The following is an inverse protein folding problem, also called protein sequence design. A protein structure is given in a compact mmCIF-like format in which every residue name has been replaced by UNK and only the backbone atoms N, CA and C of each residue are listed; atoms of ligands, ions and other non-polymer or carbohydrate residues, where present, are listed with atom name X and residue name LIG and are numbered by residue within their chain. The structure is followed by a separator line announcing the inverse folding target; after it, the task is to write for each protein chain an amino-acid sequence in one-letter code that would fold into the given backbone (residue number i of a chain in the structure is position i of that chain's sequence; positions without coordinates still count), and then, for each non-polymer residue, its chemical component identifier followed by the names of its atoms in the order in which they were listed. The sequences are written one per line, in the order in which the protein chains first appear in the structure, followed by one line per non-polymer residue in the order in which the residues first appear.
data_IF_480291074499
#
_entry.id   IF_480291074499
#
_cell.length_a   1.000
_cell.length_b   1.000
_cell.length_c   1.000
_cell.angle_alpha   90.00
_cell.angle_beta   90.00
_cell.angle_gamma   90.00
#
_symmetry.space_group_name_H-M   'P 1'
#
loop_
_entity.id
_entity.type
_entity.pdbx_description
1 polymer ?
#
# COMPACT_ATOMS: atom_id res chain seq x y z
N UNK A 1 -1.44 -26.32 -9.48
CA UNK A 1 -2.02 -25.62 -9.62
C UNK A 1 -3.03 -25.49 -10.82
N UNK A 2 -4.46 -25.86 -10.32
CA UNK A 2 -5.69 -26.29 -11.46
C UNK A 2 -6.21 -25.40 -11.75
N UNK A 3 -6.35 -24.88 -12.99
CA UNK A 3 -6.94 -24.24 -13.91
C UNK A 3 -7.60 -23.21 -13.41
N UNK A 4 -8.92 -23.37 -12.78
CA UNK A 4 -9.55 -22.65 -11.59
C UNK A 4 -8.98 -21.62 -10.76
N UNK A 5 -7.86 -21.93 -9.96
CA UNK A 5 -7.10 -21.03 -9.56
C UNK A 5 -6.00 -20.42 -9.98
N UNK A 6 -6.17 -20.78 -11.01
CA UNK A 6 -5.29 -19.76 -11.95
C UNK A 6 -5.65 -18.55 -12.26
N UNK A 7 -7.30 -19.13 -12.32
CA UNK A 7 -8.31 -17.65 -12.59
C UNK A 7 -8.59 -17.04 -11.82
N UNK A 8 -8.61 -17.81 -10.47
CA UNK A 8 -9.23 -16.79 -9.32
C UNK A 8 -8.07 -15.88 -8.99
N UNK A 9 -6.88 -15.81 -8.92
CA UNK A 9 -5.82 -15.78 -8.55
C UNK A 9 -5.16 -14.49 -9.75
N UNK A 10 -5.37 -14.41 -11.05
CA UNK A 10 -5.65 -13.82 -11.53
C UNK A 10 -6.89 -12.82 -11.36
N UNK A 11 -7.83 -12.58 -11.21
CA UNK A 11 -9.26 -11.92 -10.08
C UNK A 11 -8.54 -11.13 -9.67
N UNK A 12 -8.06 -11.88 -8.25
CA UNK A 12 -7.49 -11.20 -7.47
C UNK A 12 -6.57 -10.24 -7.75
N UNK A 13 -5.30 -10.39 -8.58
CA UNK A 13 -4.29 -9.36 -9.00
C UNK A 13 -5.06 -8.16 -10.11
N UNK A 14 -5.83 -8.76 -10.64
CA UNK A 14 -6.56 -7.93 -11.63
C UNK A 14 -7.51 -6.50 -10.76
N UNK A 15 -8.46 -6.82 -9.34
CA UNK A 15 -8.43 -6.35 -8.38
C UNK A 15 -7.32 -5.66 -7.62
N UNK A 16 -6.74 -6.00 -7.25
CA UNK A 16 -5.46 -5.38 -6.16
C UNK A 16 -4.80 -4.15 -7.51
N UNK A 17 -4.41 -5.12 -8.31
CA UNK A 17 -3.08 -3.90 -8.95
C UNK A 17 -4.25 -2.94 -10.18
N UNK A 18 -5.13 -3.44 -11.20
CA UNK A 18 -5.49 -3.07 -12.02
C UNK A 18 -7.23 -1.79 -12.09
N UNK A 19 -7.99 -2.78 -11.24
CA UNK A 19 -9.04 -1.80 -10.92
C UNK A 19 -8.81 -0.12 -10.16
N UNK A 20 -7.94 -0.12 -9.28
CA UNK A 20 -7.30 0.94 -9.18
C UNK A 20 -6.67 2.37 -9.60
N UNK A 21 -6.63 1.78 -11.34
CA UNK A 21 -6.58 2.39 -12.44
C UNK A 21 -7.50 3.80 -12.62
N UNK A 22 -7.23 4.70 -12.50
CA UNK A 22 -8.35 6.21 -12.78
C UNK A 22 -9.07 5.78 -13.95
N UNK A 23 -8.08 5.35 -15.10
CA UNK A 23 -9.04 4.50 -16.49
C UNK A 23 -9.81 3.88 -16.18
N UNK A 24 -9.94 3.12 -15.49
CA UNK A 24 -10.93 2.30 -15.19
C UNK A 24 -12.21 2.90 -14.42
N UNK A 25 -11.53 4.31 -13.39
CA UNK A 25 -12.87 4.92 -12.93
C UNK A 25 -13.66 5.50 -13.87
N UNK A 26 -12.56 6.00 -14.90
CA UNK A 26 -12.98 7.43 -15.82
C UNK A 26 -14.01 6.75 -16.65
N UNK A 27 -13.82 5.30 -17.39
CA UNK A 27 -14.91 4.50 -17.66
C UNK A 27 -15.50 3.46 -17.79
N UNK A 28 -15.60 2.69 -16.79
CA UNK A 28 -16.97 2.32 -15.96
C UNK A 28 -17.37 2.52 -14.77
N UNK A 29 -18.32 3.56 -14.62
CA UNK A 29 -18.85 3.80 -13.30
C UNK A 29 -19.45 2.75 -12.54
N UNK A 30 -19.19 1.56 -12.97
CA UNK A 30 -19.73 0.52 -12.46
C UNK A 30 -18.33 0.01 -11.77
N UNK A 31 -17.53 0.27 -11.51
CA UNK A 31 -15.68 -0.64 -11.02
C UNK A 31 -16.13 -1.04 -9.64
N UNK A 32 -17.09 -0.04 -8.70
CA UNK A 32 -17.44 -0.92 -7.27
C UNK A 32 -17.86 -2.41 -7.87
N UNK A 33 -18.89 -2.53 -8.06
CA UNK A 33 -19.57 -3.62 -8.54
C UNK A 33 -18.94 -4.47 -9.40
N UNK A 34 -18.13 -4.28 -10.22
CA UNK A 34 -17.08 -5.08 -11.17
C UNK A 34 -15.89 -5.79 -9.78
N UNK A 35 -15.42 -4.50 -8.92
CA UNK A 35 -14.62 -5.00 -8.09
C UNK A 35 -15.11 -6.44 -7.11
N UNK A 36 -16.03 -5.90 -6.40
CA UNK A 36 -17.19 -6.75 -6.00
C UNK A 36 -17.31 -8.53 -6.27
N UNK A 37 -17.67 -8.18 -7.73
CA UNK A 37 -18.09 -9.92 -8.41
C UNK A 37 -16.96 -10.01 -8.88
N UNK A 38 -15.60 -9.70 -9.11
CA UNK A 38 -14.72 -10.45 -9.18
C UNK A 38 -14.07 -11.14 -7.80
N UNK A 39 -14.02 -10.41 -6.96
CA UNK A 39 -14.06 -10.85 -5.25
C UNK A 39 -14.86 -11.97 -5.22
N UNK A 40 -15.92 -12.10 -5.23
CA UNK A 40 -17.08 -12.81 -5.27
C UNK A 40 -16.55 -14.35 -5.99
N UNK A 41 -16.13 -14.08 -7.27
CA UNK A 41 -16.11 -15.02 -8.50
C UNK A 41 -14.68 -15.58 -7.58
N UNK A 42 -13.95 -14.54 -7.14
CA UNK A 42 -12.29 -15.58 -7.09
C UNK A 42 -12.55 -16.28 -5.74
N UNK A 43 -13.12 -16.30 -4.70
CA UNK A 43 -14.17 -16.68 -3.51
C UNK A 43 -14.73 -17.92 -3.86
N UNK A 44 -15.43 -17.88 -4.82
CA UNK A 44 -15.79 -19.09 -5.55
C UNK A 44 -15.60 -19.94 -5.62
N UNK A 45 -14.26 -19.77 -6.75
CA UNK A 45 -13.29 -20.37 -7.59
C UNK A 45 -12.08 -21.18 -6.68
N UNK A 46 -11.82 -20.44 -5.25
CA UNK A 46 -11.16 -20.98 -4.32
C UNK A 46 -11.77 -21.72 -3.12
N UNK A 47 -12.83 -21.71 -2.59
CA UNK A 47 -13.66 -22.07 -2.30
C UNK A 47 -14.01 -23.88 -3.14
N UNK A 48 -14.39 -23.86 -3.94
CA UNK A 48 -14.36 -24.59 -4.62
C UNK A 48 -13.56 -26.12 -4.73
N UNK A 49 -12.32 -25.86 -4.94
CA UNK A 49 -11.11 -26.57 -4.42
C UNK A 49 -10.56 -26.92 -3.40
N UNK A 50 -10.86 -26.27 -2.47
CA UNK A 50 -10.42 -27.01 -0.71
C UNK A 50 -11.48 -27.27 -0.26
N UNK A 51 -11.29 -28.60 0.40
CA UNK A 51 -12.77 -28.88 1.53
C UNK A 51 -12.32 -27.76 2.43
N UNK A 52 -13.06 -27.07 2.73
CA UNK A 52 -12.92 -26.14 4.14
C UNK A 52 -12.51 -26.22 4.88
N UNK A 53 -10.93 -25.72 4.65
CA UNK A 53 -10.18 -26.14 5.94
C UNK A 53 -10.71 -25.21 6.78
N UNK A 54 -10.75 -25.51 7.56
CA UNK A 54 -11.87 -24.48 8.64
C UNK A 54 -11.34 -23.13 8.27
N UNK A 55 -12.25 -22.30 8.61
CA UNK A 55 -11.96 -20.67 8.60
C UNK A 55 -11.35 -20.21 9.81
N UNK A 56 -9.77 -19.60 9.64
CA UNK A 56 -8.99 -19.52 11.18
C UNK A 56 -10.28 -18.68 12.15
N UNK A 57 -10.34 -19.26 12.62
CA UNK A 57 -11.34 -18.86 14.09
C UNK A 57 -10.70 -17.31 14.04
N UNK A 58 -9.27 -17.14 14.26
CA UNK A 58 -8.88 -15.56 14.43
C UNK A 58 -9.79 -14.65 13.47
N UNK A 59 -9.08 -15.17 12.23
CA UNK A 59 -9.66 -14.36 10.75
C UNK A 59 -11.39 -13.99 10.93
N UNK A 60 -12.03 -14.71 11.44
CA UNK A 60 -13.75 -15.01 11.85
C UNK A 60 -13.99 -14.03 13.20
N UNK A 61 -13.07 -13.98 13.89
CA UNK A 61 -13.43 -13.05 15.21
C UNK A 61 -12.65 -11.94 14.73
N UNK A 62 -11.64 -11.44 13.94
CA UNK A 62 -10.63 -10.07 13.94
C UNK A 62 -12.30 -9.30 12.43
N UNK A 63 -12.76 -10.68 12.14
CA UNK A 63 -14.06 -10.00 10.86
C UNK A 63 -15.38 -9.18 11.48
N UNK A 64 -15.76 -10.42 12.35
CA UNK A 64 -17.16 -9.81 13.68
C UNK A 64 -16.47 -8.84 14.54
N UNK A 65 -15.35 -8.53 14.86
CA UNK A 65 -14.97 -8.04 15.61
C UNK A 65 -15.06 -6.24 14.98
N UNK A 66 -14.64 -6.34 13.86
CA UNK A 66 -14.89 -5.15 12.57
C UNK A 66 -15.85 -4.58 12.36
N UNK A 67 -16.90 -5.59 12.28
CA UNK A 67 -18.61 -5.26 11.76
C UNK A 67 -18.94 -4.63 13.19
N UNK A 68 -18.71 -5.51 14.01
CA UNK A 68 -19.11 -4.95 15.50
C UNK A 68 -18.76 -3.58 15.66
N UNK A 69 -17.62 -3.56 15.18
CA UNK A 69 -16.92 -1.65 15.64
C UNK A 69 -17.50 -0.95 14.99
N UNK A 70 -17.96 -1.00 13.65
CA UNK A 70 -18.55 -0.21 12.81
C UNK A 70 -20.40 -0.34 12.63
N UNK A 71 -21.01 -1.13 13.62
CA UNK A 71 -22.24 -1.44 13.91
C UNK A 71 -22.53 -0.08 15.31
N UNK A 72 -21.62 -0.37 16.24
CA UNK A 72 -21.21 0.37 17.00
C UNK A 72 -21.03 1.87 16.74
N UNK A 73 -20.35 2.07 15.84
CA UNK A 73 -20.24 3.41 15.37
C UNK A 73 -21.53 4.14 14.33
N UNK A 74 -21.95 3.26 13.61
CA UNK A 74 -23.68 3.58 12.79
C UNK A 74 -24.45 3.92 14.23
N UNK A 75 -24.59 2.65 15.26
CA UNK A 75 -25.64 3.26 16.41
C UNK A 75 -25.26 4.65 16.94
N UNK A 76 -24.05 5.10 17.13
CA UNK A 76 -23.49 6.36 17.64
C UNK A 76 -24.00 7.59 17.08
N UNK A 77 -23.16 7.25 15.73
CA UNK A 77 -23.58 8.61 14.46
C UNK A 77 -25.21 8.73 14.23
N UNK A 78 -25.72 7.74 14.32
CA UNK A 78 -27.12 7.65 13.73
C UNK A 78 -27.04 7.20 12.01
N UNK A 79 -25.79 6.97 11.49
CA UNK A 79 -25.77 6.96 9.96
C UNK A 79 -25.19 5.11 10.03
N UNK A 80 -26.38 4.91 9.47
CA UNK A 80 -26.47 3.44 8.64
C UNK A 80 -25.28 3.14 7.49
N UNK A 81 -25.05 4.59 7.21
CA UNK A 81 -24.33 4.06 6.23
C UNK A 81 -22.70 3.33 6.08
N UNK A 82 -22.33 3.90 7.36
CA UNK A 82 -20.95 3.06 8.14
C UNK A 82 -20.79 2.08 8.24
N UNK A 83 -21.92 1.23 7.79
CA UNK A 83 -22.09 -0.11 7.81
C UNK A 83 -21.25 -0.63 6.44
N UNK A 84 -21.29 0.09 5.24
CA UNK A 84 -20.31 -0.24 4.11
C UNK A 84 -18.75 -0.04 4.50
N UNK A 85 -18.49 0.56 5.21
CA UNK A 85 -16.91 1.39 5.38
C UNK A 85 -15.73 -0.05 6.00
N UNK A 86 -16.45 -1.58 6.60
CA UNK A 86 -15.57 -2.27 6.86
C UNK A 86 -15.74 -3.48 5.54
N UNK A 87 -16.82 -3.31 4.47
CA UNK A 87 -17.21 -4.61 3.74
C UNK A 87 -15.81 -4.93 2.56
N UNK A 88 -14.97 -4.04 2.27
CA UNK A 88 -13.87 -4.39 1.55
C UNK A 88 -12.60 -5.18 2.47
N UNK A 89 -12.18 -4.57 3.45
CA UNK A 89 -11.45 -5.59 4.43
C UNK A 89 -11.84 -7.28 4.85
N UNK A 90 -13.28 -6.89 5.28
CA UNK A 90 -13.63 -8.19 5.59
C UNK A 90 -13.85 -9.12 4.57
N UNK A 91 -14.60 -8.48 3.26
CA UNK A 91 -14.66 -9.24 2.37
C UNK A 91 -13.06 -9.68 1.60
N UNK A 92 -11.55 -8.75 1.83
CA UNK A 92 -10.62 -9.61 1.64
C UNK A 92 -9.85 -10.24 2.57
N UNK A 93 -10.21 -9.73 3.73
CA UNK A 93 -9.93 -10.98 4.83
C UNK A 93 -10.15 -12.23 4.89
N UNK A 94 -11.50 -12.64 3.92
CA UNK A 94 -11.74 -13.86 4.16
C UNK A 94 -11.69 -14.61 2.20
N UNK A 95 -11.34 -13.72 1.73
CA UNK A 95 -10.89 -14.04 0.20
C UNK A 95 -9.53 -14.66 0.38
N UNK A 96 -8.85 -13.62 1.15
CA UNK A 96 -6.92 -13.89 1.06
C UNK A 96 -6.79 -15.26 2.65
N UNK A 97 -7.76 -15.44 3.30
CA UNK A 97 -8.04 -16.19 3.98
C UNK A 97 -7.56 -18.28 3.53
N UNK A 98 -8.33 -17.83 2.04
CA UNK A 98 -8.24 -19.18 1.45
C UNK A 98 -7.43 -19.69 0.44
N UNK A 99 -6.14 -18.17 0.07
CA UNK A 99 -5.19 -18.82 -0.51
C UNK A 99 -3.96 -19.58 0.52
N UNK A 100 -3.33 -20.42 -0.04
CA UNK A 100 -2.34 -21.19 0.31
C UNK A 100 -1.17 -20.39 -0.32
N UNK A 101 0.20 -21.02 0.37
CA UNK A 101 1.79 -20.38 0.25
C UNK A 101 1.62 -20.40 -1.35
N UNK A 102 1.47 -21.83 -2.18
CA UNK A 102 1.53 -21.65 -3.25
C UNK A 102 0.90 -20.90 -4.47
N UNK A 103 -0.38 -20.36 -4.13
CA UNK A 103 -1.09 -19.32 -4.41
C UNK A 103 -0.87 -17.97 -4.33
N UNK A 104 -0.13 -17.73 -3.47
CA UNK A 104 0.04 -16.38 -2.65
C UNK A 104 1.52 -16.42 -3.89
N UNK A 105 2.65 -16.93 -3.88
CA UNK A 105 3.74 -17.13 -4.17
C UNK A 105 3.32 -16.71 -5.84
N UNK A 106 2.21 -17.84 -6.57
CA UNK A 106 2.25 -17.20 -8.09
C UNK A 106 1.48 -15.48 -7.89
N UNK A 107 0.65 -15.18 -7.13
CA UNK A 107 -0.09 -14.07 -7.41
C UNK A 107 1.29 -12.92 -7.21
N UNK A 108 2.40 -12.79 -6.19
CA UNK A 108 3.39 -12.10 -6.54
C UNK A 108 4.32 -12.16 -7.47
N UNK A 109 4.08 -13.54 -8.45
CA UNK A 109 4.51 -13.77 -9.57
C UNK A 109 3.89 -12.75 -10.83
N UNK A 110 2.80 -13.08 -11.04
CA UNK A 110 1.91 -11.78 -11.50
C UNK A 110 2.16 -10.64 -11.58
N UNK A 111 1.71 -10.39 -10.43
CA UNK A 111 2.30 -8.78 -10.20
C UNK A 111 3.68 -8.41 -10.21
N UNK A 112 4.32 -9.19 -9.96
CA UNK A 112 5.72 -8.63 -10.38
C UNK A 112 5.89 -8.49 -11.53
N UNK A 113 5.45 -9.10 -12.31
CA UNK A 113 5.61 -9.02 -14.30
C UNK A 113 4.49 -7.42 -14.69
N UNK A 114 3.52 -7.47 -13.82
CA UNK A 114 2.38 -6.17 -14.35
C UNK A 114 3.05 -5.33 -13.46
N UNK A 115 3.74 -4.90 -12.43
CA UNK A 115 4.72 -3.70 -12.03
C UNK A 115 5.97 -3.66 -12.77
N UNK A 116 7.16 -4.29 -13.12
CA UNK A 116 7.70 -4.32 -13.86
C UNK A 116 7.34 -3.87 -15.37
N UNK A 117 6.35 -4.22 -15.88
CA UNK A 117 5.72 -3.47 -17.11
C UNK A 117 5.46 -2.38 -16.78
N UNK A 118 4.48 -1.80 -15.95
CA UNK A 118 4.41 -0.21 -15.54
C UNK A 118 5.38 0.50 -15.29
N UNK A 119 6.70 0.30 -14.43
CA UNK A 119 7.76 1.13 -14.48
C UNK A 119 8.46 0.99 -15.81
N UNK A 120 8.48 0.29 -16.24
CA UNK A 120 9.07 0.46 -17.83
C UNK A 120 8.26 1.70 -18.72
N UNK A 121 7.07 1.79 -18.87
CA UNK A 121 6.25 2.57 -19.20
C UNK A 121 6.31 3.73 -18.87
N UNK A 122 6.49 3.85 -17.48
CA UNK A 122 6.91 5.40 -16.23
C UNK A 122 8.62 5.65 -16.98
N UNK A 123 9.59 4.77 -17.23
CA UNK A 123 11.02 5.49 -17.98
C UNK A 123 10.77 5.94 -19.23
N UNK A 124 9.79 5.22 -20.06
CA UNK A 124 9.68 5.54 -21.51
C UNK A 124 9.05 6.75 -21.21
N UNK A 125 7.49 7.24 -20.59
CA UNK A 125 7.40 8.89 -20.32
C UNK A 125 8.11 9.56 -19.96
N UNK A 126 8.81 9.18 -19.08
CA UNK A 126 9.62 9.67 -18.39
C UNK A 126 10.22 11.01 -19.36
N UNK A 127 11.21 9.97 -20.29
CA UNK A 127 12.31 10.18 -21.43
C UNK A 127 11.49 11.07 -22.28
N UNK A 128 10.18 10.29 -22.83
CA UNK A 128 9.38 11.55 -23.91
C UNK A 128 8.72 13.04 -23.26
N UNK A 129 8.61 12.75 -21.76
CA UNK A 129 8.59 14.43 -21.56
C UNK A 129 10.17 14.95 -21.57
N UNK A 130 10.99 14.46 -21.05
CA UNK A 130 12.35 15.29 -20.77
C UNK A 130 12.80 15.69 -22.66
N UNK A 131 12.44 15.09 -23.45
CA UNK A 131 12.71 15.59 -24.92
C UNK A 131 11.74 16.29 -25.43
N UNK A 132 10.91 17.14 -24.37
CA UNK A 132 10.03 17.99 -24.90
C UNK A 132 8.60 17.41 -25.42
N UNK A 133 8.49 16.32 -25.14
CA UNK A 133 6.72 15.56 -25.30
C UNK A 133 5.95 16.49 -24.45
N UNK A 134 4.57 16.39 -25.37
CA UNK A 134 3.27 17.40 -24.64
C UNK A 134 2.59 15.62 -24.02
N UNK A 135 1.48 16.52 -23.02
CA UNK A 135 0.24 15.44 -22.99
C UNK A 135 -0.35 15.02 -24.29
N UNK A 136 -0.55 13.82 -24.52
CA UNK A 136 -1.38 13.33 -25.70
C UNK A 136 -2.87 13.41 -25.06
N UNK A 137 -3.28 13.40 -23.98
CA UNK A 137 -4.61 13.09 -23.58
C UNK A 137 -4.76 13.30 -22.03
N UNK A 138 -5.68 14.59 -21.87
CA UNK A 138 -6.28 14.80 -20.38
C UNK A 138 -7.29 14.51 -20.00
N UNK A 139 -7.48 14.47 -19.30
CA UNK A 139 -9.02 14.21 -18.46
C UNK A 139 -8.94 14.29 -16.93
N UNK A 140 -10.48 15.05 -16.34
CA UNK A 140 -10.70 15.30 -15.01
C UNK A 140 -11.26 14.27 -14.15
N UNK A 141 -10.61 13.44 -12.95
CA UNK A 141 -10.47 12.51 -11.96
C UNK A 141 -11.26 13.29 -10.69
N UNK A 142 -12.14 12.49 -10.11
CA UNK A 142 -12.79 12.77 -9.01
C UNK A 142 -12.15 13.91 -8.38
N UNK A 143 -12.41 14.69 -7.45
CA UNK A 143 -12.00 16.45 -7.07
C UNK A 143 -11.13 17.05 -7.96
N UNK A 144 -11.66 17.22 -8.93
CA UNK A 144 -11.03 18.08 -9.84
C UNK A 144 -9.94 18.35 -10.31
N UNK A 145 -8.96 17.28 -10.69
CA UNK A 145 -7.70 16.74 -10.57
C UNK A 145 -7.51 16.93 -12.12
N UNK A 146 -6.62 17.27 -12.56
CA UNK A 146 -6.02 16.46 -13.95
C UNK A 146 -5.34 15.82 -14.03
N UNK A 147 -5.52 14.12 -14.64
CA UNK A 147 -4.39 13.12 -14.82
C UNK A 147 -4.08 14.27 -16.47
N UNK A 148 -2.62 13.72 -16.70
CA UNK A 148 -2.00 13.79 -17.96
C UNK A 148 -1.66 12.48 -18.92
N UNK A 149 -1.59 12.02 -20.10
CA UNK A 149 -0.91 10.77 -20.29
C UNK A 149 0.41 11.23 -20.96
N UNK A 150 1.01 10.66 -20.60
CA UNK A 150 2.61 11.00 -21.32
C UNK A 150 2.89 10.25 -22.10
N UNK A 151 2.72 9.80 -23.10
CA UNK A 151 2.96 8.50 -23.93
C UNK A 151 2.06 6.75 -23.25
N UNK A 152 3.09 6.39 -22.12
CA UNK A 152 2.37 5.41 -21.66
C UNK A 152 2.62 5.67 -20.47
N UNK A 153 2.82 6.70 -19.65
CA UNK A 153 2.32 6.94 -17.92
C UNK A 153 1.49 8.36 -17.86
N UNK A 154 1.04 8.06 -16.67
CA UNK A 154 -0.13 9.22 -16.28
C UNK A 154 1.21 10.14 -15.53
N UNK A 155 0.45 11.10 -15.33
CA UNK A 155 1.24 12.22 -14.49
C UNK A 155 0.01 13.35 -13.96
N UNK A 156 -0.27 13.48 -12.44
CA UNK A 156 -1.84 14.64 -11.95
C UNK A 156 -0.58 15.98 -11.46
N UNK A 157 0.19 16.26 -12.01
CA UNK A 157 1.33 16.96 -11.76
C UNK A 157 1.99 17.35 -12.71
N UNK A 158 2.03 18.78 -13.63
CA UNK A 158 3.09 18.68 -14.26
C UNK A 158 3.85 19.94 -13.29
N UNK A 159 4.83 19.59 -12.49
CA UNK A 159 5.89 20.81 -12.22
C UNK A 159 6.68 21.26 -13.76
N UNK A 160 6.49 22.23 -13.87
CA UNK A 160 7.34 23.41 -14.68
C UNK A 160 8.48 22.74 -15.72
N UNK A 161 9.65 21.64 -14.90
CA UNK A 161 10.46 21.23 -15.07
C UNK A 161 10.74 20.01 -15.16
N UNK A 162 9.99 18.81 -14.78
CA UNK A 162 9.70 17.65 -14.79
C UNK A 162 8.33 16.78 -14.49
N UNK A 163 7.93 15.59 -14.83
CA UNK A 163 6.97 14.40 -14.69
C UNK A 163 6.98 13.39 -13.39
N UNK A 164 6.34 13.58 -12.58
CA UNK A 164 6.31 12.11 -11.78
C UNK A 164 5.45 11.32 -12.31
N UNK A 165 6.12 10.46 -12.94
CA UNK A 165 5.10 8.96 -13.43
C UNK A 165 4.53 8.17 -12.13
N UNK A 166 3.13 8.34 -12.84
CA UNK A 166 2.51 7.22 -11.71
C UNK A 166 2.35 5.72 -12.38
N UNK A 167 2.31 5.45 -13.59
CA UNK A 167 2.34 4.16 -14.41
C UNK A 167 0.66 4.64 -14.72
N UNK A 168 -0.07 3.05 -14.41
CA UNK A 168 -1.98 3.32 -14.80
C UNK A 168 -2.22 4.21 -13.22
N UNK A 169 -1.58 4.18 -12.10
CA UNK A 169 -2.25 4.69 -10.74
C UNK A 169 -2.72 6.16 -10.41
N UNK A 170 -3.32 6.98 -9.63
CA UNK A 170 -3.63 8.07 -9.46
C UNK A 170 -2.43 8.33 -9.49
N UNK A 171 -1.47 8.44 -8.20
CA UNK A 171 -0.48 9.66 -8.11
C UNK A 171 0.66 8.37 -7.89
N UNK A 172 1.96 9.34 -8.02
CA UNK A 172 3.39 8.49 -8.01
C UNK A 172 3.40 8.05 -6.93
N UNK A 173 2.98 8.50 -5.80
CA UNK A 173 3.15 7.54 -4.39
C UNK A 173 2.24 6.34 -4.29
N UNK A 174 1.47 6.20 -4.93
CA UNK A 174 0.60 5.30 -5.42
C UNK A 174 1.26 4.31 -5.69
N UNK A 175 1.83 4.51 -7.29
CA UNK A 175 3.13 3.65 -7.71
C UNK A 175 4.04 2.80 -6.80
N UNK A 176 4.37 3.98 -5.75
CA UNK A 176 5.41 3.53 -5.11
C UNK A 176 4.86 2.73 -4.08
N UNK A 177 3.83 2.82 -3.80
CA UNK A 177 3.41 2.06 -2.76
C UNK A 177 2.86 0.50 -3.13
N UNK A 178 2.39 0.28 -4.47
CA UNK A 178 2.51 -1.38 -5.08
C UNK A 178 3.80 -1.76 -5.28
N UNK A 179 4.66 -0.77 -6.02
CA UNK A 179 6.00 -1.65 -5.81
C UNK A 179 6.70 -1.87 -4.63
N UNK A 180 6.53 -1.55 -3.22
CA UNK A 180 6.75 -1.87 -2.02
C UNK A 180 6.56 -2.85 -1.96
N UNK A 181 4.97 -2.98 -1.84
CA UNK A 181 3.85 -4.32 -1.97
C UNK A 181 4.86 -5.42 -2.51
N UNK A 182 4.97 -4.92 -3.61
CA UNK A 182 5.54 -6.56 -4.64
C UNK A 182 6.76 -6.99 -3.61
N UNK A 183 7.93 -6.03 -3.92
CA UNK A 183 8.72 -6.46 -2.64
C UNK A 183 8.83 -7.22 -1.64
N UNK A 184 7.62 -6.92 -0.57
CA UNK A 184 7.54 -7.12 0.41
C UNK A 184 6.91 -8.44 0.09
N UNK A 185 5.94 -8.82 -0.62
CA UNK A 185 5.39 -10.41 -1.05
C UNK A 185 6.56 -11.35 -1.67
N UNK A 186 7.95 -10.46 -2.83
CA UNK A 186 8.47 -11.64 -3.13
C UNK A 186 9.87 -11.92 -1.93
N UNK A 187 10.01 -10.68 -0.91
CA UNK A 187 10.93 -11.43 0.12
C UNK A 187 9.99 -12.22 1.30
N UNK A 188 8.78 -12.34 1.41
CA UNK A 188 7.58 -13.64 2.27
C UNK A 188 8.38 -14.58 2.02
N UNK A 189 8.30 -14.93 0.41
CA UNK A 189 7.76 -15.98 0.13
C UNK A 189 9.87 -16.53 -0.93
N UNK A 190 10.60 -15.60 -0.32
CA UNK A 190 12.11 -16.10 -0.26
C UNK A 190 12.41 -15.96 -2.31
N UNK A 191 11.56 -15.01 -3.09
CA UNK A 191 11.71 -15.28 -4.27
C UNK A 191 13.09 -14.27 -5.01
N UNK A 192 14.11 -14.80 -6.05
CA UNK A 192 14.82 -14.00 -6.42
C UNK A 192 15.12 -11.95 -6.29
N UNK A 193 16.18 -11.97 -5.02
CA UNK A 193 16.30 -10.90 -4.46
C UNK A 193 16.41 -9.77 -5.53
N UNK A 194 17.30 -10.38 -6.93
CA UNK A 194 17.49 -9.46 -7.90
C UNK A 194 16.76 -8.65 -7.98
N UNK A 195 15.21 -9.28 -8.55
CA UNK A 195 14.56 -8.71 -9.67
C UNK A 195 13.68 -7.43 -8.18
N UNK A 196 14.31 -8.11 -6.89
CA UNK A 196 13.58 -7.18 -6.05
C UNK A 196 13.85 -5.66 -6.10
N UNK A 197 15.25 -5.95 -6.03
CA UNK A 197 16.27 -4.80 -6.21
C UNK A 197 15.77 -4.07 -7.54
N UNK A 198 15.73 -4.99 -8.69
CA UNK A 198 15.26 -4.16 -9.74
C UNK A 198 13.65 -3.18 -9.94
N UNK A 199 12.62 -3.96 -9.01
CA UNK A 199 11.67 -3.39 -8.63
C UNK A 199 11.86 -1.55 -7.92
N UNK A 200 12.62 -2.22 -6.70
CA UNK A 200 12.95 -0.58 -6.30
C UNK A 200 13.67 0.37 -6.58
N UNK A 201 14.77 -0.09 -7.61
CA UNK A 201 15.37 0.87 -8.53
C UNK A 201 14.67 1.65 -9.36
N UNK A 202 14.17 1.07 -10.16
CA UNK A 202 12.84 1.34 -11.20
C UNK A 202 11.92 2.31 -10.32
N UNK A 203 11.44 1.60 -9.29
CA UNK A 203 10.28 2.40 -8.53
C UNK A 203 11.12 3.58 -8.15
N UNK A 204 12.15 3.99 -8.18
CA UNK A 204 12.48 5.42 -7.53
C UNK A 204 12.50 6.30 -9.04
N UNK A 205 11.78 6.49 -9.98
CA UNK A 205 11.25 7.01 -11.01
C UNK A 205 9.85 7.86 -10.52
N UNK A 206 9.04 7.15 -9.63
CA UNK A 206 7.89 7.95 -9.02
C UNK A 206 8.13 9.16 -8.02
N UNK A 207 9.98 8.98 -7.89
CA UNK A 207 10.62 10.57 -6.92
C UNK A 207 9.76 10.68 -5.75
N UNK A 208 9.22 9.15 -5.50
CA UNK A 208 8.35 9.17 -3.46
C UNK A 208 9.59 9.05 -2.58
N UNK A 209 9.27 10.18 -1.81
CA UNK A 209 10.44 9.74 -0.23
C UNK A 209 10.00 8.55 0.57
N UNK A 210 8.82 8.13 0.39
CA UNK A 210 8.27 7.02 1.04
C UNK A 210 9.06 5.82 0.52
N UNK A 211 9.20 5.56 -0.84
CA UNK A 211 9.77 4.87 -1.52
C UNK A 211 11.16 4.46 -0.99
N UNK A 212 11.79 5.42 -1.18
CA UNK A 212 13.42 5.65 -0.47
C UNK A 212 13.19 5.09 1.26
N UNK A 213 12.60 5.80 1.75
CA UNK A 213 12.44 5.38 3.07
C UNK A 213 12.69 3.34 3.30
N UNK A 214 11.71 2.88 2.16
CA UNK A 214 11.04 1.09 2.39
C UNK A 214 12.36 0.96 2.01
N UNK A 215 12.95 1.47 0.82
CA UNK A 215 14.12 0.93 0.43
C UNK A 215 15.39 0.21 1.08
N UNK A 216 15.62 1.67 1.87
CA UNK A 216 16.59 1.86 2.80
C UNK A 216 16.32 0.38 3.95
N UNK A 217 14.94 0.36 4.56
CA UNK A 217 14.66 -0.40 5.52
C UNK A 217 15.14 -2.08 4.98
N UNK A 218 14.73 -2.39 2.90
CA UNK A 218 14.74 -3.42 2.94
C UNK A 218 16.41 -3.89 2.61
N UNK A 219 16.73 -2.80 2.59
CA UNK A 219 18.97 -2.67 2.56
C UNK A 219 19.82 -3.64 3.91
N UNK A 220 18.88 -2.41 5.26
CA UNK A 220 18.82 -2.91 6.14
C UNK A 220 18.52 -4.24 6.58
N UNK A 221 17.20 -4.71 6.30
CA UNK A 221 16.75 -6.00 6.50
C UNK A 221 18.07 -7.46 5.80
N UNK A 222 18.41 -6.76 4.35
CA UNK A 222 19.23 -7.61 4.07
C UNK A 222 20.46 -7.95 5.11
N UNK A 223 20.85 -6.64 5.72
CA UNK A 223 22.03 -7.18 6.71
C UNK A 223 21.64 -7.89 7.75
N UNK A 224 20.34 -7.98 8.28
CA UNK A 224 19.92 -8.91 9.66
C UNK A 224 19.64 -10.45 9.47
N UNK A 225 19.69 -10.85 7.94
CA UNK A 225 19.17 -12.17 7.93
C UNK A 225 20.59 -12.61 7.66
N UNK A 226 21.37 -13.10 8.83
CA UNK A 226 22.35 -13.83 9.69
C UNK A 226 22.75 -15.01 8.84
N UNK A 227 22.18 -15.86 8.12
CA UNK A 227 21.79 -17.09 7.45
C UNK A 227 22.80 -17.20 6.35
N UNK A 228 22.48 -15.80 5.49
CA UNK A 228 23.38 -16.20 4.07
C UNK A 228 24.53 -14.80 4.30
N UNK A 229 25.50 -15.72 3.61
CA UNK A 229 26.53 -15.15 3.36
C UNK A 229 26.98 -13.85 2.89
N UNK A 230 26.53 -12.50 3.46
CA UNK A 230 26.35 -11.02 2.99
C UNK A 230 27.16 -10.89 1.56
N UNK A 231 26.54 -10.99 0.70
CA UNK A 231 27.45 -10.84 -0.75
C UNK A 231 27.85 -9.83 -0.78
N UNK A 232 28.96 -9.30 0.08
CA UNK A 232 29.60 -8.03 -0.15
C UNK A 232 29.80 -6.76 -2.01
N UNK A 233 29.41 -8.30 -2.75
CA UNK A 233 29.25 -7.74 -4.18
C UNK A 233 27.56 -7.62 -5.02
N UNK A 234 26.65 -7.72 -3.94
CA UNK A 234 25.50 -7.18 -4.32
C UNK A 234 25.16 -6.12 -3.63
N UNK A 235 25.86 -5.29 -2.05
CA UNK A 235 25.72 -4.34 -1.70
C UNK A 235 26.79 -3.64 -2.17
N UNK A 236 27.80 -4.16 -3.03
CA UNK A 236 28.58 -3.01 -3.80
C UNK A 236 27.61 -2.53 -5.09
N UNK A 237 26.77 -3.76 -5.89
CA UNK A 237 26.22 -3.24 -6.72
C UNK A 237 24.96 -2.21 -6.93
N UNK A 238 24.44 -3.08 -5.57
CA UNK A 238 23.43 -1.49 -5.27
C UNK A 238 23.50 -0.21 -4.84
N UNK A 239 25.02 -0.11 -4.11
CA UNK A 239 25.44 1.03 -4.06
C UNK A 239 26.02 1.75 -5.00
N UNK A 240 26.53 1.07 -6.18
CA UNK A 240 26.98 1.36 -7.51
C UNK A 240 25.92 2.27 -8.40
N UNK A 241 24.65 1.17 -8.37
CA UNK A 241 23.42 1.37 -8.78
C UNK A 241 22.90 2.67 -8.26
N UNK A 242 22.70 3.07 -6.76
CA UNK A 242 22.39 4.18 -6.42
C UNK A 242 23.29 4.76 -7.04
N UNK A 243 24.33 5.15 -6.93
CA UNK A 243 25.44 6.09 -7.58
C UNK A 243 25.35 6.23 -9.18
N UNK A 244 25.26 4.82 -9.78
CA UNK A 244 25.05 5.47 -11.16
C UNK A 244 23.94 6.27 -11.37
N UNK A 245 22.36 5.87 -10.87
CA UNK A 245 21.58 6.74 -11.00
C UNK A 245 21.78 8.27 -10.15
N UNK A 246 22.81 8.55 -9.04
CA UNK A 246 23.02 9.82 -8.87
C UNK A 246 24.19 10.23 -9.88
N UNK A 247 24.71 9.75 -10.77
CA UNK A 247 25.95 10.13 -11.66
C UNK A 247 25.83 10.22 -13.31
N UNK A 248 24.27 9.33 -13.46
CA UNK A 248 23.76 10.67 -14.79
C UNK A 248 23.00 11.73 -14.16
N UNK A 249 23.03 11.42 -12.78
CA UNK A 249 22.06 13.02 -12.70
C UNK A 249 22.82 14.24 -13.89
N UNK A 250 24.39 14.84 -14.15
CA UNK A 250 24.70 15.50 -14.75
C UNK A 250 24.32 15.44 -16.09
N UNK A 251 24.00 14.27 -16.49
CA UNK A 251 24.39 14.04 -17.91
C UNK A 251 22.08 14.46 -18.17
N UNK A 252 21.55 14.35 -17.48
CA UNK A 252 20.05 15.25 -17.76
C UNK A 252 19.63 16.44 -17.87
N UNK A 253 20.50 17.22 -17.70
CA UNK A 253 20.38 18.70 -17.72
C UNK A 253 19.69 19.12 -16.29
N UNK A 254 18.73 19.96 -16.44
CA UNK A 254 18.28 21.00 -15.54
C UNK A 254 17.08 20.35 -14.92
N UNK A 255 16.17 19.44 -15.54
CA UNK A 255 15.32 18.75 -15.15
C UNK A 255 14.98 17.81 -13.92
N UNK A 256 16.45 17.06 -14.20
CA UNK A 256 16.49 16.26 -12.86
C UNK A 256 17.26 16.65 -11.53
N UNK A 257 17.88 17.90 -12.04
CA UNK A 257 18.27 19.01 -10.53
C UNK A 257 16.93 19.29 -10.53
N UNK A 258 16.44 20.00 -11.10
CA UNK A 258 15.13 20.43 -10.26
C UNK A 258 14.26 19.18 -9.36
N UNK A 259 14.04 17.78 -9.85
CA UNK A 259 13.80 16.46 -9.39
C UNK A 259 14.19 16.16 -8.58
N UNK A 260 15.69 16.36 -7.51
CA UNK A 260 16.59 16.29 -7.16
C UNK A 260 16.43 17.28 -5.97
N UNK A 261 16.57 18.33 -6.31
CA UNK A 261 15.94 19.69 -5.57
C UNK A 261 14.67 19.83 -5.26
N UNK A 262 13.33 19.16 -5.86
CA UNK A 262 12.18 18.70 -5.18
C UNK A 262 11.89 17.50 -4.33
N UNK A 263 13.26 16.62 -4.64
CA UNK A 263 13.40 15.47 -3.18
C UNK A 263 13.71 16.30 -2.05
N UNK A 264 14.81 17.05 -2.27
CA UNK A 264 15.87 17.35 -1.03
C UNK A 264 14.75 18.36 -0.38
N UNK A 265 14.14 19.51 -1.04
CA UNK A 265 12.69 20.83 -0.80
C UNK A 265 11.79 19.43 0.02
N UNK A 266 11.49 18.67 -0.27
CA UNK A 266 10.55 18.21 0.29
C UNK A 266 10.82 17.36 1.70
N UNK A 267 12.36 17.58 2.40
CA UNK A 267 12.96 17.08 3.26
C UNK A 267 13.31 18.35 4.45
N UNK A 268 13.63 19.30 3.65
CA UNK A 268 13.67 20.33 4.19
C UNK A 268 12.52 20.89 4.27
N UNK A 269 12.49 21.87 3.49
CA UNK A 269 10.68 22.39 3.98
C UNK A 269 9.49 21.89 4.09
N UNK A 270 9.63 20.54 3.85
CA UNK A 270 8.80 19.75 5.18
C UNK A 270 8.63 19.97 6.50
N UNK A 271 9.13 20.74 7.00
CA UNK A 271 8.89 21.35 8.19
C UNK A 271 8.60 22.43 7.81
N UNK A 272 8.53 23.43 6.90
CA UNK A 272 7.67 24.70 6.98
C UNK A 272 5.93 24.74 6.19
N UNK A 273 5.32 25.16 6.83
CA UNK A 273 3.91 25.53 6.69
C UNK A 273 3.10 24.38 5.69
N UNK A 274 3.58 23.61 4.52
CA UNK A 274 2.90 22.85 3.39
C UNK A 274 2.74 21.57 3.00
N UNK A 275 3.58 20.86 4.39
CA UNK A 275 3.86 19.31 4.27
C UNK A 275 2.58 19.03 4.66
N UNK A 276 2.90 17.29 5.40
CA UNK A 276 2.04 15.99 5.99
C UNK A 276 2.30 16.98 7.14
N UNK A 277 3.42 17.62 7.65
CA UNK A 277 3.40 18.23 9.07
C UNK A 277 1.93 18.90 9.28
N UNK A 278 2.14 19.79 8.62
CA UNK A 278 0.42 20.86 8.96
C UNK A 278 -0.49 20.36 8.72
N UNK A 279 -0.80 18.99 8.07
CA UNK A 279 -1.81 18.53 7.90
C UNK A 279 -2.10 17.44 9.48
N UNK A 280 -0.91 16.90 10.09
CA UNK A 280 -0.78 16.25 11.16
C UNK A 280 -0.93 17.16 12.31
N UNK A 281 -0.40 18.63 12.39
CA UNK A 281 -0.89 19.47 13.64
C UNK A 281 -2.17 19.33 13.81
N UNK A 282 -3.20 20.12 12.54
CA UNK A 282 -4.55 20.11 12.14
C UNK A 282 -5.22 19.27 13.10
N UNK A 283 -4.86 17.54 12.59
CA UNK A 283 -5.44 16.72 12.76
C UNK A 283 -5.51 16.79 14.27
N UNK A 284 -3.81 16.80 14.83
CA UNK A 284 -3.87 16.95 16.54
C UNK A 284 -4.83 17.96 17.25
N UNK A 285 -4.84 19.20 16.72
CA UNK A 285 -5.56 20.33 17.03
C UNK A 285 -7.12 20.14 17.13
N UNK A 286 -7.25 19.66 16.00
CA UNK A 286 -8.71 18.59 16.05
C UNK A 286 -9.23 17.95 17.30
N UNK A 287 -8.08 16.91 17.16
CA UNK A 287 -8.71 15.68 18.35
C UNK A 287 -8.67 16.31 19.33
N UNK A 288 -7.73 17.53 19.82
CA UNK A 288 -7.76 17.96 21.20
C UNK A 288 -8.39 18.90 21.33
N UNK A 289 -9.03 19.52 20.53
CA UNK A 289 -10.18 20.75 20.63
C UNK A 289 -11.25 20.47 20.89
N UNK A 290 -11.47 18.96 20.82
CA UNK A 290 -12.73 18.29 21.11
C UNK A 290 -12.82 17.15 22.30
N UNK A 291 -13.87 16.78 22.94
CA UNK A 291 -14.07 15.72 23.88
C UNK A 291 -13.63 14.52 23.50
N UNK A 292 -13.77 14.10 24.19
CA UNK A 292 -13.47 12.61 24.73
C UNK A 292 -13.69 11.26 23.84
N UNK A 293 -15.08 11.47 23.59
CA UNK A 293 -16.07 10.76 22.84
C UNK A 293 -15.52 11.13 20.98
N UNK A 294 -14.73 11.53 20.62
CA UNK A 294 -13.62 11.81 19.49
C UNK A 294 -12.39 11.15 18.96
N UNK A 295 -12.41 10.67 20.02
CA UNK A 295 -11.07 10.06 20.60
C UNK A 295 -11.16 8.86 20.17
N UNK A 296 -12.56 8.62 20.73
CA UNK A 296 -13.51 7.12 20.72
C UNK A 296 -14.12 6.39 19.24
N UNK A 297 -14.53 7.69 19.01
CA UNK A 297 -15.87 7.02 18.07
C UNK A 297 -15.77 8.42 16.60
N UNK A 298 -14.15 8.98 16.75
CA UNK A 298 -14.12 9.99 15.44
C UNK A 298 -15.02 10.99 15.71
N UNK A 299 -14.28 12.11 14.56
CA UNK A 299 -15.04 13.51 14.76
C UNK A 299 -16.76 13.37 14.00
N UNK A 300 -16.78 13.18 12.72
CA UNK A 300 -18.19 12.62 12.24
C UNK A 300 -18.17 11.79 10.83
N UNK A 301 -19.20 10.90 10.32
CA UNK A 301 -19.38 10.06 9.57
C UNK A 301 -18.93 11.01 8.13
N UNK A 302 -19.52 12.09 8.21
CA UNK A 302 -19.18 13.01 6.39
C UNK A 302 -17.28 12.74 6.59
N UNK A 303 -16.47 12.40 7.58
CA UNK A 303 -15.20 11.68 6.84
C UNK A 303 -14.65 10.76 6.38
N UNK A 304 -16.12 10.05 6.91
CA UNK A 304 -15.68 8.28 5.85
C UNK A 304 -16.78 8.34 4.96
N UNK A 305 -17.84 8.95 4.65
CA UNK A 305 -19.08 8.72 3.67
C UNK A 305 -18.65 10.28 2.19
N UNK A 306 -18.41 11.46 3.36
CA UNK A 306 -18.58 12.45 1.75
C UNK A 306 -17.22 13.18 2.60
N UNK A 307 -15.89 13.04 1.78
CA UNK A 307 -15.10 13.52 2.29
C UNK A 307 -14.60 15.02 1.59
N UNK A 308 -15.34 15.64 0.87
CA UNK A 308 -15.42 17.01 0.40
C UNK A 308 -16.37 17.84 1.54
N UNK A 309 -17.08 17.29 1.98
CA UNK A 309 -17.61 18.06 3.52
C UNK A 309 -16.62 18.20 4.82
N UNK A 310 -15.92 16.85 4.63
CA UNK A 310 -15.29 16.90 6.01
C UNK A 310 -13.74 18.19 5.62
N UNK A 311 -13.50 18.02 4.20
CA UNK A 311 -12.73 19.03 4.29
C UNK A 311 -13.35 20.63 3.83
N UNK A 312 -14.32 20.86 3.76
CA UNK A 312 -14.96 21.79 4.22
C UNK A 312 -15.04 22.61 5.59
N UNK A 313 -15.52 21.43 6.26
CA UNK A 313 -15.46 22.09 7.69
C UNK A 313 -14.22 21.78 8.94
N UNK A 314 -13.55 20.86 8.60
CA UNK A 314 -11.70 21.08 9.20
C UNK A 314 -10.82 21.08 8.40
N UNK A 315 -11.03 21.56 7.18
CA UNK A 315 -9.77 21.72 6.25
C UNK A 315 -9.12 20.67 5.86
N UNK A 316 -8.17 20.71 5.24
CA UNK A 316 -7.39 19.44 4.74
C UNK A 316 -7.01 19.02 5.75
N UNK A 317 -7.58 17.72 5.99
CA UNK A 317 -7.40 16.32 7.10
C UNK A 317 -7.19 15.08 6.38
N UNK A 318 -6.03 14.68 6.72
CA UNK A 318 -5.66 13.19 6.65
C UNK A 318 -4.59 12.48 5.92
N UNK A 319 -4.08 11.76 5.28
CA UNK A 319 -2.90 11.14 4.87
C UNK A 319 -1.86 11.16 5.99
N UNK A 320 -2.43 10.99 6.86
CA UNK A 320 -1.02 10.84 8.30
C UNK A 320 -1.78 10.08 9.43
N UNK A 321 -0.53 9.93 10.35
CA UNK A 321 -0.96 8.13 11.19
C UNK A 321 -2.23 8.48 11.77
N UNK A 322 -2.64 9.90 12.15
CA UNK A 322 -3.45 9.60 13.24
C UNK A 322 -5.06 9.81 11.90
N UNK A 323 -4.85 9.88 11.18
CA UNK A 323 -6.25 9.88 10.00
C UNK A 323 -7.32 9.20 10.41
N UNK A 324 -6.90 7.46 11.05
CA UNK A 324 -8.12 6.59 11.07
C UNK A 324 -8.63 6.87 12.96
N UNK A 325 -7.90 7.40 13.51
CA UNK A 325 -8.55 7.75 14.91
C UNK A 325 -9.17 8.87 14.39
N UNK A 326 -8.97 10.00 13.64
CA UNK A 326 -9.68 11.02 13.75
C UNK A 326 -11.40 10.65 13.13
N UNK A 327 -10.80 9.87 11.96
CA UNK A 327 -11.79 9.26 11.08
C UNK A 327 -12.87 9.15 11.98
N UNK A 328 -12.69 7.59 12.26
CA UNK A 328 -13.76 6.69 12.86
C UNK A 328 -12.94 5.98 14.56
N UNK A 329 -12.41 6.86 14.94
CA UNK A 329 -12.34 6.76 17.02
C UNK A 329 -11.19 5.59 16.78
N UNK A 330 -10.58 5.32 17.69
CA UNK A 330 -10.34 4.19 18.33
C UNK A 330 -11.04 2.73 18.20
N UNK A 331 -12.00 2.69 18.29
CA UNK A 331 -13.68 1.93 18.32
C UNK A 331 -13.35 1.31 16.63
N UNK A 332 -13.44 2.28 15.59
CA UNK A 332 -13.60 2.32 14.30
C UNK A 332 -11.81 1.92 13.43
N UNK A 333 -10.72 2.12 14.08
CA UNK A 333 -9.44 1.98 13.55
C UNK A 333 -8.79 0.87 14.47
N UNK A 334 -9.60 0.38 15.55
CA UNK A 334 -8.39 -0.48 16.39
C UNK A 334 -7.97 -1.56 15.34
N UNK A 335 -8.31 -1.69 14.35
CA UNK A 335 -7.64 -3.50 13.46
C UNK A 335 -6.69 -2.85 12.82
N UNK A 336 -6.61 -1.30 12.39
CA UNK A 336 -4.99 -0.84 11.72
C UNK A 336 -3.61 -0.69 12.69
N UNK A 337 -4.21 -0.11 13.81
CA UNK A 337 -3.12 -0.21 15.13
C UNK A 337 -2.58 -1.18 15.59
N UNK A 338 -3.91 -1.84 15.81
CA UNK A 338 -3.41 -3.77 16.25
C UNK A 338 -2.35 -4.27 15.57
N UNK A 339 -2.72 -4.15 14.15
CA UNK A 339 -1.60 -5.18 12.91
C UNK A 339 -0.43 -4.41 12.96
N UNK A 340 -0.53 -2.99 13.18
CA UNK A 340 1.03 -1.84 13.04
C UNK A 340 1.76 -2.41 14.33
N UNK A 341 1.03 -1.97 15.68
CA UNK A 341 2.17 -2.37 16.83
C UNK A 341 2.32 -3.92 16.91
N UNK A 342 1.56 -5.00 16.60
CA UNK A 342 1.60 -6.21 16.45
C UNK A 342 3.08 -6.73 15.50
N UNK A 343 3.21 -5.80 14.12
CA UNK A 343 4.30 -6.40 13.51
C UNK A 343 5.42 -5.30 13.68
N UNK A 344 5.61 -4.21 14.30
CA UNK A 344 6.40 -3.59 15.07
C UNK A 344 6.82 -4.68 16.66
N UNK A 345 5.93 -5.39 17.28
CA UNK A 345 6.95 -6.18 18.42
C UNK A 345 7.28 -7.40 17.55
N UNK A 346 7.09 -7.90 16.70
CA UNK A 346 7.60 -9.07 15.81
C UNK A 346 8.59 -9.04 14.92
N UNK A 347 8.95 -7.28 14.59
CA UNK A 347 10.04 -6.22 13.88
C UNK A 347 11.04 -6.53 15.31
N UNK A 348 10.68 -6.02 16.30
CA UNK A 348 11.44 -6.17 17.45
C UNK A 348 12.39 -7.45 17.79
N UNK A 349 11.48 -8.46 17.84
CA UNK A 349 11.46 -9.82 18.56
C UNK A 349 12.09 -10.49 17.60
N UNK A 350 11.89 -10.31 16.01
CA UNK A 350 12.16 -10.99 15.17
C UNK A 350 12.73 -10.07 13.46
N UNK A 351 13.62 -9.76 13.98
CA UNK A 351 13.97 -8.60 12.93
C UNK A 351 14.63 -9.35 11.46
N UNK A 352 14.77 -10.66 11.73
CA UNK A 352 15.14 -11.10 9.80
C UNK A 352 13.96 -11.13 9.57
N UNK A 353 12.95 -11.25 9.69
CA UNK A 353 11.61 -11.92 9.29
C UNK A 353 10.55 -10.94 9.43
N UNK A 354 10.52 -10.13 9.78
CA UNK A 354 9.05 -8.86 10.15
C UNK A 354 9.66 -7.92 9.55
N UNK A 355 10.82 -7.31 9.97
CA UNK A 355 11.38 -5.39 9.36
C UNK A 355 10.93 -5.35 8.17
N UNK A 356 10.80 -6.16 7.32
CA UNK A 356 9.97 -5.76 5.80
C UNK A 356 8.46 -5.49 5.82
N UNK A 357 7.71 -6.58 6.56
CA UNK A 357 6.17 -6.30 6.85
C UNK A 357 6.01 -5.22 8.02
N UNK A 358 7.15 -4.74 8.84
CA UNK A 358 6.70 -3.42 9.53
C UNK A 358 7.08 -1.91 8.57
N UNK A 359 8.10 -2.33 7.78
CA UNK A 359 8.22 -1.34 6.86
C UNK A 359 7.17 -0.74 6.01
N UNK A 360 6.21 -2.32 5.42
CA UNK A 360 5.14 -2.18 4.18
C UNK A 360 4.15 -1.18 5.16
N UNK A 361 3.88 -1.76 6.64
CA UNK A 361 2.60 -0.95 7.80
C UNK A 361 3.30 0.23 7.48
N UNK A 362 4.74 0.58 8.13
CA UNK A 362 4.46 2.15 7.46
C UNK A 362 4.28 2.61 6.51
N UNK A 363 4.11 2.22 5.49
CA UNK A 363 3.87 3.29 3.90
C UNK A 363 2.00 3.27 4.20
N UNK A 364 1.16 2.31 5.37
CA UNK A 364 0.08 2.69 5.69
C UNK A 364 -0.43 3.64 6.61
N UNK A 365 0.77 4.11 7.34
CA UNK A 365 0.54 5.25 8.43
C UNK A 365 0.99 6.78 7.55
N UNK A 366 1.23 6.59 6.16
CA UNK A 366 1.02 7.81 5.30
C UNK A 366 -0.45 7.50 4.48
N UNK A 367 -0.99 6.57 4.22
CA UNK A 367 -1.95 6.23 3.14
C UNK A 367 -2.60 5.73 4.18
N UNK A 368 -3.76 5.45 5.29
CA UNK A 368 -4.05 5.09 5.83
C UNK A 368 -5.67 4.63 5.40
N UNK A 369 -5.38 4.07 4.20
CA UNK A 369 -6.97 3.43 3.44
C UNK A 369 -6.79 2.12 3.37
N UNK A 370 -6.71 1.18 4.32
CA UNK A 370 -7.77 -0.25 4.43
C UNK A 370 -8.36 -0.24 4.56
N UNK A 371 -9.65 0.39 4.30
CA UNK A 371 -11.08 0.36 4.29
C UNK A 371 -11.70 0.40 2.65
N UNK A 372 -10.35 1.32 2.04
CA UNK A 372 -10.60 1.24 0.42
C UNK A 372 -10.04 -0.11 -0.48
N UNK A 373 -11.24 -0.22 -1.70
CA UNK A 373 -11.23 -1.52 -2.20
C UNK A 373 -9.91 -2.36 -2.44
N UNK A 374 -8.94 -0.99 -3.45
CA UNK A 374 -7.65 -2.18 -3.48
C UNK A 374 -6.33 -2.43 -2.38
N UNK A 375 -6.55 -1.38 -1.75
CA UNK A 375 -5.56 -1.28 -0.82
C UNK A 375 -6.19 -2.11 0.76
N UNK A 376 -7.16 -2.09 0.83
CA UNK A 376 -8.03 -3.63 2.01
C UNK A 376 -7.55 -4.84 1.39
N UNK A 377 -7.28 -5.25 0.46
CA UNK A 377 -6.73 -6.72 0.03
C UNK A 377 -5.63 -6.90 0.25
N UNK A 378 -4.72 -5.29 0.28
CA UNK A 378 -3.30 -5.96 0.35
C UNK A 378 -2.86 -5.97 2.05
N UNK A 379 -3.70 -4.96 2.60
CA UNK A 379 -3.77 -5.08 3.67
C UNK A 379 -3.98 -6.43 4.42
N UNK A 380 -5.25 -6.81 4.11
CA UNK A 380 -5.82 -8.40 4.80
C UNK A 380 -4.38 -9.33 3.83
N UNK A 381 -3.92 -9.67 3.09
CA UNK A 381 -2.62 -9.74 2.59
C UNK A 381 -1.76 -9.73 3.60
N UNK A 382 -1.22 -8.94 4.54
CA UNK A 382 -0.24 -8.59 5.30
C UNK A 382 -0.84 -9.40 6.91
N UNK A 383 -2.12 -8.91 6.99
CA UNK A 383 -2.76 -9.71 8.18
C UNK A 383 -2.64 -10.73 8.45
N UNK A 384 -3.68 -11.61 7.27
CA UNK A 384 -3.53 -13.63 7.15
C UNK A 384 -1.80 -13.59 7.12
N UNK A 385 -0.97 -12.99 6.30
CA UNK A 385 0.64 -13.61 6.80
C UNK A 385 0.89 -12.93 7.96
N UNK A 386 0.58 -12.28 8.92
CA UNK A 386 1.38 -11.97 10.55
C UNK A 386 0.70 -13.08 11.53
N UNK A 387 -0.84 -13.36 10.59
CA UNK A 387 -1.50 -15.01 11.67
C UNK A 387 -1.13 -15.87 11.52
N UNK A 388 -1.05 -16.66 10.27
CA UNK A 388 0.35 -17.53 9.26
C UNK A 388 1.19 -17.52 10.42
N UNK A 389 2.27 -16.31 10.37
CA UNK A 389 3.69 -16.47 11.29
C UNK A 389 3.95 -16.43 12.54
N UNK A 390 2.76 -16.24 13.41
CA UNK A 390 2.48 -16.03 14.51
C UNK A 390 1.96 -17.82 15.45
N UNK A 391 1.43 -18.11 14.24
CA UNK A 391 0.78 -19.60 14.88
C UNK A 391 1.98 -20.42 14.55
N UNK A 392 2.87 -20.36 13.37
CA UNK A 392 3.86 -21.17 13.40
C UNK A 392 5.22 -20.76 14.27
N UNK A 393 5.46 -19.67 14.69
CA UNK A 393 6.59 -19.81 15.32
C UNK A 393 6.35 -20.68 16.94
N UNK A 394 5.01 -20.76 17.21
CA UNK A 394 5.14 -21.45 18.47
C UNK A 394 5.39 -23.03 18.29
N UNK A 395 5.21 -23.53 17.19
CA UNK A 395 5.72 -25.17 16.92
C UNK A 395 7.17 -25.24 16.55
N UNK A 396 7.69 -24.22 16.00
CA UNK A 396 8.94 -24.15 16.07
C UNK A 396 10.13 -24.16 17.38
N UNK A 397 9.71 -23.09 18.12
CA UNK A 397 10.08 -23.14 19.42
C UNK A 397 10.07 -24.40 20.38
N UNK A 398 8.77 -25.25 20.80
CA UNK A 398 8.42 -26.40 20.94
C UNK A 398 9.59 -27.52 20.36
N UNK A 399 9.55 -27.63 19.24
CA UNK A 399 10.80 -28.67 19.22
C UNK A 399 12.04 -28.41 19.04
N UNK A 400 12.40 -27.12 19.08
CA UNK A 400 14.18 -26.83 19.30
C UNK A 400 14.39 -27.31 21.65
N UNK A 401 12.79 -26.47 21.93
CA UNK A 401 13.29 -26.91 23.59
C UNK A 401 12.92 -28.27 23.85
N UNK A 402 12.45 -29.21 22.79
CA UNK A 402 12.25 -30.31 23.21
C UNK A 402 14.08 -31.54 22.59
N UNK A 403 14.84 -30.34 22.19
CA UNK A 403 15.83 -30.95 21.44
C UNK A 403 17.67 -30.49 22.35
N UNK A 404 17.16 -29.43 23.13
CA UNK A 404 18.22 -29.03 24.08
C UNK A 404 17.66 -29.75 25.43
#
# INVERSE_FOLDING_TARGET
MKNKEKIAIALLVINMFIISSPIIKHFLSSYNTIFIANLLLSLLLLSWNHKFNKLNLTVLCFSILSMISFIGLSVFWEEWNLLHYPKYFILGLIAVSFLNEIQERYLAEIATKIIILNLIFCIIGFFYYSIGGQSIYDFEIAGGRKLYLYLTTFNITNYSSFIRPSGIYDEPGALSFYCCFIVYLRERFLMKRSVSLIVLVLGLISLSLAHVLFFILVLISFYFKRSMKFNKKQLRITIFVMLAVLLLVPLMGSELENAINFLFNRTTSGLTNDGRYSIMLRTIETIRSENISLLLFGVNPDCLINYHNCISTYGKVGENPLTMILFSGLFGSWSFYLVIVWSLILAIIFPSKHVITFSMLLLFLQRPYQYEMTYSLIFSIIVINLIKDSLFNNYSHNTILKRT
#
